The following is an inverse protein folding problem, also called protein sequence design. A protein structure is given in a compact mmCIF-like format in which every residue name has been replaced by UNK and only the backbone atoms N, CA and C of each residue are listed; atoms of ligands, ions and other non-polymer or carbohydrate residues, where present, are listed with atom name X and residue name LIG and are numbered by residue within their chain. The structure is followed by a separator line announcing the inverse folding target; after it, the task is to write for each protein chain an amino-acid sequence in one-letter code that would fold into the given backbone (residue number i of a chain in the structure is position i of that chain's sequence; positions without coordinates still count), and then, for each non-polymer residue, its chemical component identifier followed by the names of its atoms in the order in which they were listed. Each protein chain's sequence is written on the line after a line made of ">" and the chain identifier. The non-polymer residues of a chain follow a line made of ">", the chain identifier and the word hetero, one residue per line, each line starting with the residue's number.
data_IF_289656812767
#
_entry.id   IF_289656812767
#
_cell.length_a   1.000
_cell.length_b   1.000
_cell.length_c   1.000
_cell.angle_alpha   90.00
_cell.angle_beta   90.00
_cell.angle_gamma   90.00
#
_symmetry.space_group_name_H-M   'P 1'
#
loop_
_entity.id
_entity.type
_entity.pdbx_description
1 polymer ?
#
# COMPACT_ATOMS: atom_id res chain seq x y z
N UNK A 1 -8.21 -20.06 21.06
CA UNK A 1 -9.00 -19.69 21.15
C UNK A 1 -10.13 -20.41 19.94
N UNK A 2 -11.49 -20.19 20.60
CA UNK A 2 -11.85 -20.70 19.66
C UNK A 2 -13.26 -19.54 19.16
N UNK A 3 -13.26 -19.39 18.02
CA UNK A 3 -14.00 -18.07 17.60
C UNK A 3 -13.96 -17.54 16.07
N UNK A 4 -14.50 -16.52 15.34
CA UNK A 4 -14.41 -16.04 13.85
C UNK A 4 -12.97 -15.00 14.35
N UNK A 5 -12.34 -16.23 13.19
CA UNK A 5 -10.95 -15.44 13.33
C UNK A 5 -10.65 -14.06 12.76
N UNK A 6 -11.73 -13.31 11.81
CA UNK A 6 -11.87 -11.80 11.94
C UNK A 6 -12.00 -11.22 12.87
N UNK A 7 -13.10 -11.29 13.81
CA UNK A 7 -13.52 -10.78 15.19
C UNK A 7 -12.16 -10.96 16.00
N UNK A 8 -11.41 -12.03 16.40
CA UNK A 8 -10.58 -12.33 17.22
C UNK A 8 -9.64 -11.19 17.07
N UNK A 9 -8.88 -11.15 15.20
CA UNK A 9 -7.82 -10.35 15.26
C UNK A 9 -7.92 -9.00 15.04
N UNK A 10 -9.45 -8.57 15.02
CA UNK A 10 -9.78 -7.62 14.86
C UNK A 10 -9.76 -6.96 16.90
N UNK A 11 -10.31 -7.80 17.43
CA UNK A 11 -10.32 -7.45 18.89
C UNK A 11 -8.68 -6.96 19.37
N UNK A 12 -7.59 -7.91 19.27
CA UNK A 12 -6.69 -8.08 19.10
C UNK A 12 -5.91 -6.69 18.75
N UNK A 13 -6.23 -6.43 17.59
CA UNK A 13 -5.38 -5.02 17.08
C UNK A 13 -5.93 -4.29 17.44
N UNK A 14 -7.45 -3.96 18.17
CA UNK A 14 -7.65 -2.93 18.95
C UNK A 14 -7.61 -2.42 20.42
N UNK A 15 -7.33 -3.60 20.93
CA UNK A 15 -6.73 -3.48 22.78
C UNK A 15 -5.39 -3.53 22.48
N UNK A 16 -4.39 -3.45 21.90
CA UNK A 16 -3.10 -3.20 21.89
C UNK A 16 -2.97 -2.29 20.75
N UNK A 17 -3.23 -1.53 20.02
CA UNK A 17 -3.19 -0.33 19.20
C UNK A 17 -1.83 -0.95 18.22
N UNK A 18 -1.79 -1.62 17.51
CA UNK A 18 -0.76 -2.30 16.90
C UNK A 18 -0.56 -1.40 15.72
N UNK A 19 0.82 -0.91 15.49
CA UNK A 19 1.03 0.19 13.94
C UNK A 19 0.74 -0.59 12.92
N UNK A 20 1.23 -2.08 12.97
CA UNK A 20 0.92 -2.58 11.34
C UNK A 20 1.05 -4.17 11.85
N UNK A 21 0.27 -4.79 10.91
CA UNK A 21 -0.38 -5.93 10.84
C UNK A 21 0.45 -6.86 10.05
N UNK A 22 0.30 -8.19 10.01
CA UNK A 22 1.26 -8.73 9.07
C UNK A 22 0.29 -10.34 8.34
N UNK A 23 -0.01 -10.64 7.80
CA UNK A 23 -1.14 -11.78 7.19
C UNK A 23 -0.49 -12.11 5.97
N UNK A 24 -0.44 -13.59 6.17
CA UNK A 24 0.32 -14.76 5.05
C UNK A 24 -0.91 -14.73 4.13
N UNK A 25 -0.71 -14.29 2.68
CA UNK A 25 -1.70 -14.38 1.87
C UNK A 25 -1.91 -15.76 0.92
N UNK A 26 -1.30 -16.75 1.55
CA UNK A 26 -1.67 -18.30 1.34
C UNK A 26 -2.92 -18.80 0.91
N UNK A 27 -3.86 -18.95 0.15
CA UNK A 27 -4.60 -19.95 0.00
C UNK A 27 -5.90 -19.25 0.44
N UNK A 28 -6.16 -18.79 1.14
CA UNK A 28 -7.56 -17.83 1.53
C UNK A 28 -7.99 -16.24 1.42
N UNK A 29 -7.61 -15.86 -0.10
CA UNK A 29 -7.71 -14.32 -0.21
C UNK A 29 -8.94 -13.49 0.28
N UNK A 30 -9.84 -14.57 1.02
CA UNK A 30 -11.34 -13.39 1.53
C UNK A 30 -10.69 -13.45 2.99
N UNK A 31 -9.88 -13.57 3.67
CA UNK A 31 -9.53 -13.40 4.96
C UNK A 31 -9.11 -12.01 4.90
N UNK A 32 -7.65 -11.99 3.87
CA UNK A 32 -6.65 -11.00 4.31
C UNK A 32 -7.89 -9.76 3.43
N UNK A 33 -8.99 -9.80 2.55
CA UNK A 33 -9.37 -8.62 1.63
C UNK A 33 -10.51 -8.46 3.32
N UNK A 34 -11.36 -9.05 4.04
CA UNK A 34 -12.14 -8.60 4.98
C UNK A 34 -11.52 -8.07 5.70
N UNK A 35 -10.55 -9.01 6.49
CA UNK A 35 -9.67 -8.15 7.78
C UNK A 35 -9.14 -6.98 7.65
N UNK A 36 -9.03 -6.42 6.52
CA UNK A 36 -7.91 -4.97 5.98
C UNK A 36 -9.45 -4.39 5.81
N UNK A 37 -10.84 -4.56 5.69
CA UNK A 37 -11.98 -3.73 6.06
C UNK A 37 -12.01 -3.56 7.49
N UNK A 38 -11.44 -4.20 8.50
CA UNK A 38 -11.84 -3.90 9.89
C UNK A 38 -10.72 -3.75 10.99
N UNK A 39 -9.56 -4.02 10.53
CA UNK A 39 -8.46 -3.50 11.41
C UNK A 39 -8.09 -1.87 10.98
N UNK A 40 -7.59 -1.44 12.30
CA UNK A 40 -7.23 -0.21 11.95
C UNK A 40 -5.48 0.33 11.86
N UNK A 41 -4.95 -1.05 12.01
CA UNK A 41 -3.34 -0.97 11.47
C UNK A 41 -3.49 -0.66 10.10
N UNK A 42 -2.30 -0.01 10.00
CA UNK A 42 -1.41 -0.36 8.68
C UNK A 42 -0.95 -1.92 8.36
N UNK A 43 -1.85 -2.91 6.72
CA UNK A 43 -1.57 -4.01 7.34
C UNK A 43 -0.66 -4.62 6.43
N UNK A 44 0.16 -5.43 5.91
CA UNK A 44 1.23 -6.28 4.80
C UNK A 44 0.17 -7.18 4.51
N UNK A 45 0.40 -7.79 3.45
CA UNK A 45 -0.27 -8.81 2.83
C UNK A 45 0.88 -9.56 2.18
N UNK A 46 1.36 -10.63 2.79
CA UNK A 46 2.64 -11.29 2.48
C UNK A 46 2.17 -12.11 1.32
N UNK A 47 1.93 -12.09 0.16
CA UNK A 47 1.82 -12.90 -1.17
C UNK A 47 3.11 -13.48 -1.79
N UNK A 48 3.24 -14.46 -1.65
CA UNK A 48 4.67 -15.10 -2.86
C UNK A 48 5.51 -14.81 -2.31
N UNK A 49 6.01 -13.82 -1.09
CA UNK A 49 6.98 -13.63 -0.70
C UNK A 49 8.00 -14.52 -0.75
N UNK A 50 9.57 -13.95 -1.81
CA UNK A 50 10.39 -15.39 -1.39
C UNK A 50 12.03 -14.45 -1.30
N UNK A 51 12.17 -14.48 0.56
CA UNK A 51 13.66 -14.00 1.28
C UNK A 51 14.27 -13.96 0.27
N UNK A 52 14.97 -15.22 -1.08
CA UNK A 52 16.28 -15.05 -1.59
C UNK A 52 15.98 -13.86 -2.92
N UNK A 53 14.82 -13.13 -2.64
CA UNK A 53 14.39 -12.45 -3.79
C UNK A 53 14.82 -10.86 -3.52
N UNK A 54 15.28 -10.28 -4.61
CA UNK A 54 15.70 -9.11 -4.19
C UNK A 54 14.40 -8.07 -4.92
N UNK A 55 13.40 -7.11 -4.29
CA UNK A 55 12.12 -6.51 -4.85
C UNK A 55 12.38 -5.22 -4.86
N UNK A 56 11.42 -4.92 -5.89
CA UNK A 56 11.28 -3.01 -5.95
C UNK A 56 10.02 -2.41 -5.53
N UNK A 57 10.23 -1.67 -5.05
CA UNK A 57 9.27 -0.99 -4.37
C UNK A 57 8.27 -0.08 -5.12
N UNK A 58 7.09 -0.97 -5.70
CA UNK A 58 6.25 0.48 -6.31
C UNK A 58 4.95 0.92 -5.27
N UNK A 59 5.36 2.30 -5.15
CA UNK A 59 4.93 3.28 -3.89
C UNK A 59 4.12 4.25 -5.08
N UNK A 60 2.67 3.83 -4.76
CA UNK A 60 1.43 4.42 -5.23
C UNK A 60 1.00 5.64 -4.45
N UNK A 61 1.29 6.69 -5.35
CA UNK A 61 1.12 8.64 -4.69
C UNK A 61 -0.14 8.69 -5.37
N UNK A 62 -1.15 9.30 -4.59
CA UNK A 62 -1.96 10.12 -5.02
C UNK A 62 -2.32 11.04 -4.08
N UNK A 63 -3.20 12.08 -4.39
CA UNK A 63 -3.75 13.34 -3.63
C UNK A 63 -4.65 13.67 -2.37
N UNK A 64 -5.12 11.65 -1.94
CA UNK A 64 -5.34 10.84 -0.69
C UNK A 64 -4.64 11.18 0.78
N UNK A 65 -5.47 11.34 1.53
CA UNK A 65 -5.23 11.44 3.25
C UNK A 65 -3.95 10.90 3.67
N UNK A 66 -3.93 9.76 2.98
CA UNK A 66 -3.43 8.11 3.30
C UNK A 66 -2.00 8.24 2.69
N UNK A 67 -1.48 8.80 1.14
CA UNK A 67 -0.62 9.06 0.96
C UNK A 67 0.62 9.61 1.31
N UNK A 68 0.99 10.60 2.51
CA UNK A 68 1.77 11.02 3.14
C UNK A 68 2.28 9.84 4.09
N UNK A 69 1.26 9.12 4.52
CA UNK A 69 2.02 7.63 5.28
C UNK A 69 2.56 7.10 4.74
N UNK A 70 2.19 6.92 3.61
CA UNK A 70 2.46 5.51 2.54
C UNK A 70 3.97 5.70 2.24
N UNK A 71 3.96 7.48 2.00
CA UNK A 71 5.38 7.90 1.57
C UNK A 71 6.31 7.19 3.02
N UNK A 72 6.08 8.10 3.76
CA UNK A 72 6.99 7.80 4.79
C UNK A 72 7.28 6.16 5.04
N UNK A 73 6.43 5.55 4.78
CA UNK A 73 6.08 3.69 5.22
C UNK A 73 7.27 3.40 3.98
N UNK A 74 6.96 3.71 2.72
CA UNK A 74 7.70 3.08 1.40
C UNK A 74 9.39 3.53 1.92
N UNK A 75 9.72 4.97 2.06
CA UNK A 75 10.77 5.03 2.33
C UNK A 75 11.33 4.29 3.26
N UNK A 76 10.88 4.04 4.47
CA UNK A 76 11.69 3.34 5.83
C UNK A 76 11.64 1.62 5.42
N UNK A 77 10.41 0.87 4.40
CA UNK A 77 10.66 -0.11 3.82
C UNK A 77 12.04 -0.26 2.99
N UNK A 78 12.53 0.94 1.84
CA UNK A 78 13.31 1.27 1.19
C UNK A 78 14.71 0.96 1.89
N UNK A 79 15.00 2.03 3.10
CA UNK A 79 15.88 1.88 3.57
C UNK A 79 16.46 0.73 4.17
N UNK A 80 15.20 -0.14 4.78
CA UNK A 80 15.73 -0.99 5.87
C UNK A 80 16.14 -2.34 5.00
N UNK A 81 15.32 -2.45 3.61
CA UNK A 81 15.73 -3.84 3.25
C UNK A 81 16.57 -3.57 1.55
N UNK A 82 17.33 -1.88 1.66
CA UNK A 82 18.16 -1.68 0.45
C UNK A 82 17.35 -1.73 -1.13
N UNK A 83 15.89 -1.42 -0.94
CA UNK A 83 15.40 -1.42 -1.94
C UNK A 83 15.59 -0.39 -3.25
N UNK A 84 15.14 -0.19 -4.34
CA UNK A 84 14.96 0.86 -5.41
C UNK A 84 13.22 1.31 -5.45
N UNK A 85 12.77 2.70 -5.12
CA UNK A 85 11.82 2.85 -5.43
C UNK A 85 11.15 3.12 -6.55
N UNK A 86 9.79 2.62 -7.00
CA UNK A 86 9.39 3.52 -8.16
C UNK A 86 8.32 4.29 -7.75
N UNK A 87 8.34 5.82 -7.98
CA UNK A 87 6.91 6.22 -7.73
C UNK A 87 6.31 6.53 -9.12
N UNK A 88 5.02 5.61 -8.15
CA UNK A 88 3.75 5.61 -9.62
C UNK A 88 2.60 6.59 -9.53
N UNK A 89 2.16 7.12 -10.13
CA UNK A 89 1.01 8.30 -9.95
C UNK A 89 0.44 7.95 -11.61
N UNK A 90 -0.89 7.96 -10.99
CA UNK A 90 -2.01 7.34 -12.40
C UNK A 90 -3.15 8.56 -12.16
N UNK A 91 -3.10 9.02 -13.19
CA UNK A 91 -4.16 10.34 -13.64
C UNK A 91 -5.27 10.11 -14.66
N UNK A 92 -6.19 10.53 -14.25
CA UNK A 92 -7.33 10.20 -15.32
C UNK A 92 -7.07 11.45 -16.67
N UNK A 93 -6.84 12.02 -16.42
CA UNK A 93 -6.42 13.05 -17.40
C UNK A 93 -4.74 12.92 -17.73
N UNK A 94 -4.22 14.04 -19.04
CA UNK A 94 -3.15 14.29 -19.10
C UNK A 94 -2.63 15.17 -18.13
N UNK A 95 -3.15 15.90 -17.42
CA UNK A 95 -2.96 16.73 -16.15
C UNK A 95 -2.97 15.90 -15.08
N UNK A 96 -2.01 15.83 -14.26
CA UNK A 96 -1.89 15.54 -12.69
C UNK A 96 -2.35 16.49 -11.61
N UNK A 97 -3.29 15.82 -10.50
CA UNK A 97 -3.73 17.14 -9.65
C UNK A 97 -2.87 17.95 -8.88
N UNK A 98 -3.13 18.99 -8.16
CA UNK A 98 -1.89 19.55 -7.79
C UNK A 98 -1.77 19.55 -6.18
N UNK A 99 -2.46 18.46 -5.94
CA UNK A 99 -2.73 17.46 -4.73
C UNK A 99 -0.88 16.03 -5.14
N UNK A 100 -1.80 15.66 -6.23
CA UNK A 100 -0.36 14.49 -6.64
C UNK A 100 0.94 15.19 -6.79
N UNK A 101 0.91 16.16 -7.55
CA UNK A 101 2.21 16.35 -7.65
C UNK A 101 2.64 16.77 -6.75
N UNK A 102 2.54 17.63 -5.51
CA UNK A 102 2.76 18.03 -3.98
C UNK A 102 3.51 16.45 -3.89
N UNK A 103 2.27 15.92 -3.80
CA UNK A 103 2.96 14.39 -3.06
C UNK A 103 3.94 13.93 -3.49
N UNK A 104 4.32 13.87 -5.30
CA UNK A 104 5.12 13.16 -6.20
C UNK A 104 6.61 13.80 -5.39
N UNK A 105 6.58 14.93 -5.34
CA UNK A 105 7.79 16.22 -5.47
C UNK A 105 8.15 15.85 -4.02
N UNK A 106 7.24 15.90 -2.76
CA UNK A 106 7.01 14.79 -1.18
C UNK A 106 8.33 13.50 -1.52
N UNK A 107 7.39 12.95 -1.93
CA UNK A 107 8.35 11.50 -2.08
C UNK A 107 9.66 11.82 -2.85
N UNK A 108 9.76 11.82 -3.57
CA UNK A 108 11.13 12.97 -4.31
C UNK A 108 11.88 13.24 -3.26
N UNK A 109 11.73 14.57 -2.21
CA UNK A 109 12.76 14.79 -1.87
C UNK A 109 12.92 13.92 -0.12
N UNK A 110 12.15 13.02 0.20
CA UNK A 110 12.34 12.18 1.04
C UNK A 110 13.40 10.70 0.91
N UNK A 111 13.25 10.61 -0.49
CA UNK A 111 14.06 9.29 -1.07
C UNK A 111 15.10 9.92 -1.48
N UNK A 112 15.77 11.49 -2.01
CA UNK A 112 16.59 11.98 -2.34
C UNK A 112 17.53 11.75 -0.87
N UNK A 113 17.14 12.49 -0.07
CA UNK A 113 17.75 12.30 1.57
C UNK A 113 17.91 11.50 2.05
N UNK A 114 17.72 10.43 1.27
CA UNK A 114 18.07 9.04 2.11
C UNK A 114 18.74 8.50 1.10
N UNK A 115 19.32 8.48 0.13
CA UNK A 115 20.24 8.04 -0.75
C UNK A 115 19.63 6.88 -1.31
N UNK A 116 18.29 7.08 -1.55
CA UNK A 116 17.19 5.88 -1.89
C UNK A 116 17.31 5.70 -3.82
N UNK A 117 17.97 5.07 -4.64
CA UNK A 117 17.41 4.90 -5.80
C UNK A 117 16.45 4.65 -5.94
N UNK A 118 15.78 5.58 -6.90
CA UNK A 118 14.58 6.03 -7.76
C UNK A 118 14.38 6.32 -8.79
N UNK A 119 12.79 5.75 -9.47
CA UNK A 119 12.47 6.65 -10.73
C UNK A 119 11.04 7.19 -10.53
N UNK A 120 10.32 7.54 -11.01
CA UNK A 120 9.22 8.27 -11.11
C UNK A 120 8.16 7.64 -12.52
N UNK A 121 7.17 7.54 -12.36
CA UNK A 121 6.29 6.90 -13.85
C UNK A 121 4.64 7.39 -13.50
N UNK A 122 4.44 8.75 -14.45
CA UNK A 122 2.99 8.90 -14.44
C UNK A 122 2.22 8.55 -15.87
N UNK A 123 1.52 7.18 -15.21
CA UNK A 123 0.75 6.98 -15.97
C UNK A 123 -1.07 7.43 -16.39
N UNK A 124 -1.49 7.08 -17.45
CA UNK A 124 -3.04 7.47 -17.56
C UNK A 124 -4.03 6.69 -17.64
N UNK A 125 -5.00 6.57 -17.06
CA UNK A 125 -6.02 5.21 -17.17
C UNK A 125 -6.82 4.58 -15.73
N UNK A 126 -6.99 3.81 -15.81
CA UNK A 126 -7.97 3.40 -14.23
C UNK A 126 -6.55 3.25 -13.57
N UNK A 127 -6.32 3.54 -12.10
CA UNK A 127 -5.66 3.61 -11.11
C UNK A 127 -5.27 1.92 -10.74
N UNK A 128 -6.54 1.31 -10.44
CA UNK A 128 -6.16 -0.04 -10.49
C UNK A 128 -5.55 -1.41 -11.31
N UNK A 129 -6.22 -0.89 -12.85
CA UNK A 129 -5.63 -1.69 -13.76
C UNK A 129 -4.31 -1.33 -13.81
N UNK A 130 -4.09 -0.27 -13.99
CA UNK A 130 -2.35 0.59 -13.98
C UNK A 130 -0.85 -0.16 -12.73
N UNK A 131 -1.69 0.19 -11.87
CA UNK A 131 -1.35 -0.08 -10.40
C UNK A 131 -1.04 -1.75 -10.68
N UNK A 132 -2.10 -2.77 -11.22
CA UNK A 132 -1.99 -3.84 -11.30
C UNK A 132 -1.01 -4.33 -12.61
N UNK A 133 -1.08 -3.86 -13.54
CA UNK A 133 0.24 -3.65 -14.83
C UNK A 133 1.47 -3.71 -14.63
N UNK A 134 1.37 -2.64 -13.05
CA UNK A 134 3.24 -2.61 -12.84
C UNK A 134 3.43 -3.18 -11.88
N UNK A 135 2.74 -4.10 -11.22
CA UNK A 135 2.49 -4.75 -10.13
C UNK A 135 3.33 -6.28 -10.44
N UNK A 136 4.45 -6.73 -10.76
CA UNK A 136 4.96 -7.91 -11.06
C UNK A 136 5.45 -8.53 -10.47
N UNK A 137 5.94 -10.05 -10.24
CA UNK A 137 6.25 -10.84 -9.35
C UNK A 137 7.39 -10.15 -8.21
N UNK A 138 7.90 -9.48 -8.73
CA UNK A 138 9.56 -9.08 -7.66
C UNK A 138 8.88 -7.86 -7.18
N UNK A 139 7.95 -7.55 -7.15
CA UNK A 139 7.27 -5.82 -6.16
C UNK A 139 6.46 -6.13 -5.16
N UNK A 140 6.84 -5.40 -4.35
CA UNK A 140 5.86 -4.64 -3.27
C UNK A 140 5.28 -3.76 -3.77
N UNK A 141 3.84 -3.71 -3.51
CA UNK A 141 3.08 -2.83 -3.44
C UNK A 141 3.28 -1.74 -2.25
N UNK A 142 3.16 -0.30 -2.08
CA UNK A 142 2.75 0.23 -1.16
C UNK A 142 1.68 1.65 -1.66
N UNK A 143 0.91 1.71 -0.28
CA UNK A 143 -0.28 2.17 -1.04
C UNK A 143 -1.07 2.95 0.30
N UNK A 144 -1.82 4.73 0.39
CA UNK A 144 -2.25 4.74 1.14
C UNK A 144 -3.74 4.26 1.38
N UNK A 145 -4.17 4.25 2.28
CA UNK A 145 -5.56 3.81 2.34
C UNK A 145 -6.86 5.03 2.01
N UNK A 146 -7.41 5.24 1.44
CA UNK A 146 -7.93 5.98 0.66
C UNK A 146 -9.37 5.96 1.30
N UNK A 147 -9.67 6.97 2.55
CA UNK A 147 -10.40 7.04 3.30
C UNK A 147 -11.29 8.42 2.50
N UNK A 148 -12.22 8.46 1.69
CA UNK A 148 -13.04 9.91 1.25
C UNK A 148 -14.13 10.18 2.19
N UNK A 149 -14.04 9.47 3.79
CA UNK A 149 -15.12 10.29 4.45
C UNK A 149 -14.29 10.02 6.05
N UNK A 150 -14.57 11.72 7.05
CA UNK A 150 -14.28 11.43 8.07
C UNK A 150 -15.10 10.51 9.15
N UNK A 151 -16.05 9.99 8.51
CA UNK A 151 -17.43 9.06 9.25
C UNK A 151 -16.62 7.86 9.20
N UNK A 152 -16.35 7.56 8.41
CA UNK A 152 -16.18 5.94 8.11
C UNK A 152 -14.13 5.54 8.08
N UNK A 153 -13.86 5.72 9.67
CA UNK A 153 -12.50 5.39 10.08
C UNK A 153 -11.77 4.44 9.34
N UNK A 154 -12.86 3.32 9.15
CA UNK A 154 -12.38 2.10 9.45
C UNK A 154 -12.51 1.73 7.88
N UNK A 155 -13.15 2.36 6.99
CA UNK A 155 -13.15 1.63 5.64
C UNK A 155 -12.12 1.81 4.60
N UNK A 156 -11.61 0.89 4.09
CA UNK A 156 -10.46 1.22 3.04
C UNK A 156 -11.20 1.37 2.04
N UNK A 157 -10.73 2.01 1.06
CA UNK A 157 -11.27 2.58 -0.37
C UNK A 157 -11.56 1.17 -1.49
N UNK A 158 -12.11 1.88 -2.56
CA UNK A 158 -12.75 0.49 -3.46
C UNK A 158 -11.36 0.45 -4.65
N UNK A 159 -10.55 1.41 -4.18
CA UNK A 159 -8.98 1.16 -4.81
C UNK A 159 -8.13 -0.05 -4.64
N UNK A 160 -7.77 0.58 -3.55
CA UNK A 160 -6.81 -0.41 -2.40
C UNK A 160 -7.89 -2.30 -2.58
N UNK A 161 -8.72 -2.14 -2.24
CA UNK A 161 -9.80 -3.08 -2.34
C UNK A 161 -9.42 -4.34 -3.49
N UNK A 162 -9.63 -3.41 -4.61
CA UNK A 162 -9.43 -3.87 -5.77
C UNK A 162 -8.38 -4.02 -6.20
N UNK A 163 -7.10 -3.65 -5.63
CA UNK A 163 -5.76 -3.97 -6.00
C UNK A 163 -5.81 -5.39 -5.28
N UNK A 164 -6.11 -5.46 -3.70
CA UNK A 164 -5.67 -6.42 -2.80
C UNK A 164 -6.06 -8.27 -3.55
N UNK A 165 -7.47 -7.60 -4.04
CA UNK A 165 -8.22 -8.71 -4.79
C UNK A 165 -7.52 -9.49 -5.70
N UNK A 166 -7.01 -8.52 -6.33
CA UNK A 166 -6.03 -9.22 -8.39
C UNK A 166 -5.03 -9.28 -7.89
N UNK A 167 -3.90 -8.67 -7.33
CA UNK A 167 -2.37 -8.53 -6.85
C UNK A 167 -2.22 -10.18 -6.22
N UNK A 168 -1.18 -10.69 -6.83
CA UNK A 168 -0.47 -11.18 -6.42
C UNK A 168 0.60 -11.36 -6.13
N UNK A 169 1.31 -10.24 -5.62
CA UNK A 169 2.69 -9.63 -5.11
C UNK A 169 2.39 -9.21 -3.87
N UNK A 170 3.13 -9.15 -3.02
CA UNK A 170 3.51 -8.57 -1.23
C UNK A 170 2.54 -6.79 -1.65
N UNK A 171 1.65 -6.72 -0.93
CA UNK A 171 0.78 -5.16 -0.92
C UNK A 171 0.91 -4.89 0.59
N UNK A 172 1.34 -3.48 0.96
CA UNK A 172 1.18 -2.65 1.65
C UNK A 172 0.55 -1.39 2.17
N UNK A 173 -0.55 -1.31 2.78
CA UNK A 173 -1.90 -0.69 3.16
C UNK A 173 -1.62 0.05 4.39
N UNK A 174 -0.92 1.56 4.05
CA UNK A 174 -1.11 2.31 4.94
C UNK A 174 -2.35 3.05 5.51
N UNK A 175 -1.84 3.12 7.18
CA UNK A 175 -3.42 3.97 7.28
C UNK A 175 -2.88 4.66 8.29
#
# INVERSE_FOLDING_TARGET
>A
RNGDIINELRNEVQSHRYDLTIIGGSGKRNVAHDLVQYIDSSIFIVNNFNLSQKYKILLAVDDSPGTNKAIKYGVRVAQAFDNEVEILTVSKNKNISTGSAKAIKRAEVMLRRTGIIFEKKIEIGDPVNIILKNAEENRIIIMGASTQSPLTKFFLGSKPLSVIKKCNCPILIVR
#
